data_IF_949121349747
#
_entry.id   IF_949121349747
#
_cell.length_a   1.000
_cell.length_b   1.000
_cell.length_c   1.000
_cell.angle_alpha   90.00
_cell.angle_beta   90.00
_cell.angle_gamma   90.00
#
_symmetry.space_group_name_H-M   'P 1'
#
loop_
_entity.id
_entity.type
_entity.pdbx_description
1 polymer ?
#
# COMPACT_ATOMS: atom_id res chain seq x y z
N UNK A 1 -63.38 18.44 54.74
CA UNK A 1 -63.91 18.40 52.94
C UNK A 1 -62.41 18.98 52.43
N UNK A 2 -62.90 18.29 51.67
CA UNK A 2 -61.60 18.41 50.48
C UNK A 2 -60.77 20.00 50.42
N UNK A 3 -59.73 20.76 50.36
CA UNK A 3 -59.21 20.80 48.91
C UNK A 3 -57.82 21.52 48.99
N UNK A 4 -56.74 21.50 47.88
CA UNK A 4 -55.92 21.21 47.60
C UNK A 4 -54.93 22.43 47.81
N UNK A 5 -53.69 22.88 47.83
CA UNK A 5 -52.49 23.53 47.10
C UNK A 5 -51.29 23.52 47.66
N UNK A 6 -50.49 22.41 46.97
CA UNK A 6 -49.27 23.10 45.75
C UNK A 6 -48.20 23.32 46.45
N UNK A 7 -46.99 22.44 46.46
CA UNK A 7 -45.91 23.11 46.20
C UNK A 7 -44.60 22.69 45.12
N UNK A 8 -44.10 23.43 44.31
CA UNK A 8 -43.08 23.26 43.15
C UNK A 8 -42.21 21.94 43.48
N UNK A 9 -42.12 21.46 41.65
CA UNK A 9 -40.71 19.91 42.24
C UNK A 9 -39.43 21.61 41.16
N UNK A 10 -38.44 21.12 42.08
CA UNK A 10 -37.07 21.42 41.46
C UNK A 10 -36.58 20.78 41.13
N UNK A 11 -36.36 20.20 39.51
CA UNK A 11 -35.64 19.51 39.18
C UNK A 11 -34.00 19.68 39.01
N UNK A 12 -33.48 18.55 39.40
CA UNK A 12 -31.99 18.79 39.71
C UNK A 12 -31.47 17.98 38.66
N UNK A 13 -30.77 18.45 37.42
CA UNK A 13 -30.84 17.58 36.14
C UNK A 13 -28.95 17.09 36.69
N UNK A 14 -28.59 15.90 36.83
CA UNK A 14 -27.05 15.39 36.96
C UNK A 14 -26.62 15.67 35.14
N UNK A 15 -25.96 16.49 35.32
CA UNK A 15 -25.07 16.36 33.71
C UNK A 15 -24.04 15.29 34.16
N UNK A 16 -24.18 13.91 33.37
CA UNK A 16 -23.27 13.38 32.87
C UNK A 16 -22.45 13.60 32.25
N UNK A 17 -21.14 14.04 32.55
CA UNK A 17 -20.13 14.08 31.12
C UNK A 17 -19.60 12.85 30.79
N UNK A 18 -19.92 12.03 29.87
CA UNK A 18 -19.51 10.54 29.62
C UNK A 18 -18.49 11.48 28.63
N UNK A 19 -17.19 11.45 29.43
CA UNK A 19 -15.70 11.47 28.48
C UNK A 19 -15.61 10.41 28.09
N UNK A 20 -15.62 10.17 26.64
CA UNK A 20 -15.19 9.15 25.81
C UNK A 20 -13.43 9.36 25.06
N UNK A 21 -12.89 8.84 25.98
CA UNK A 21 -11.26 8.53 25.99
C UNK A 21 -10.87 8.23 24.83
N UNK A 22 -11.16 8.43 23.58
CA UNK A 22 -10.54 8.49 21.86
C UNK A 22 -8.83 8.18 22.17
N UNK A 23 -8.34 6.98 22.75
CA UNK A 23 -7.28 6.53 22.64
C UNK A 23 -6.76 6.83 21.33
N UNK A 24 -5.60 6.60 21.08
CA UNK A 24 -5.28 6.46 19.75
C UNK A 24 -5.44 5.58 18.83
N UNK A 25 -5.65 5.56 17.71
CA UNK A 25 -5.90 4.18 17.02
C UNK A 25 -4.54 3.49 17.01
N UNK A 26 -4.36 2.10 17.26
CA UNK A 26 -3.45 1.55 17.31
C UNK A 26 -3.00 1.03 15.68
N UNK A 27 -1.64 1.23 15.69
CA UNK A 27 -1.29 1.12 13.67
C UNK A 27 -1.28 -0.39 13.65
N UNK A 28 -1.06 -0.34 12.49
CA UNK A 28 -1.52 -1.39 11.65
C UNK A 28 -0.40 -2.37 11.45
N UNK A 29 -0.14 -3.68 12.27
CA UNK A 29 1.05 -4.94 11.79
C UNK A 29 1.24 -4.35 11.04
N UNK A 30 2.57 -4.35 10.35
CA UNK A 30 3.54 -4.65 9.01
C UNK A 30 4.13 -5.95 9.33
N UNK A 31 4.30 -6.89 7.96
CA UNK A 31 4.95 -8.10 7.79
C UNK A 31 6.39 -7.74 6.96
N UNK A 32 7.55 -8.24 7.07
CA UNK A 32 8.68 -7.58 6.34
C UNK A 32 9.15 -9.19 6.26
N UNK A 33 10.12 -9.32 5.29
CA UNK A 33 10.97 -10.48 4.91
C UNK A 33 12.67 -10.23 5.21
N UNK A 34 12.88 -11.23 5.94
CA UNK A 34 14.22 -10.89 6.07
C UNK A 34 15.30 -11.85 5.19
N UNK A 35 15.80 -11.29 3.95
CA UNK A 35 16.71 -12.18 2.75
C UNK A 35 17.96 -12.01 2.24
N UNK A 36 18.58 -13.18 2.65
CA UNK A 36 19.60 -14.23 1.87
C UNK A 36 19.07 -15.20 1.35
N UNK A 37 18.47 -15.32 0.63
CA UNK A 37 17.39 -16.46 0.43
C UNK A 37 16.44 -16.20 1.84
N UNK A 38 15.04 -16.85 1.68
CA UNK A 38 14.65 -16.76 3.45
C UNK A 38 14.83 -17.31 4.15
N UNK A 39 15.29 -16.35 5.47
CA UNK A 39 16.14 -17.05 6.43
C UNK A 39 14.87 -17.00 7.42
N UNK A 40 15.15 -18.35 7.85
CA UNK A 40 14.08 -19.26 9.12
C UNK A 40 14.88 -19.40 10.45
N UNK A 41 14.31 -18.85 11.67
CA UNK A 41 15.41 -19.15 12.90
C UNK A 41 15.73 -17.73 13.92
N UNK A 42 15.87 -16.99 12.83
CA UNK A 42 16.67 -15.63 13.31
C UNK A 42 15.65 -15.23 14.40
N UNK A 43 16.24 -14.75 15.65
CA UNK A 43 15.24 -14.01 16.73
C UNK A 43 15.16 -12.37 15.91
N UNK A 44 13.95 -12.01 16.08
CA UNK A 44 13.69 -10.36 15.84
C UNK A 44 13.11 -9.72 17.32
N UNK A 45 13.38 -8.91 17.49
CA UNK A 45 13.16 -7.59 18.67
C UNK A 45 12.41 -6.11 17.82
N UNK A 46 11.28 -5.60 17.13
CA UNK A 46 11.10 -4.53 16.98
C UNK A 46 11.03 -3.50 17.76
N UNK A 47 10.64 -4.22 19.23
CA UNK A 47 9.87 -3.20 20.63
C UNK A 47 8.75 -3.55 20.42
N UNK A 48 7.66 -3.30 19.43
CA UNK A 48 6.59 -4.22 19.98
C UNK A 48 6.45 -5.57 19.47
N UNK A 49 6.91 -5.87 19.02
CA UNK A 49 6.89 -7.21 18.11
C UNK A 49 8.28 -7.92 18.52
N UNK A 50 8.07 -9.44 18.75
CA UNK A 50 9.40 -10.05 18.95
C UNK A 50 9.27 -11.30 19.02
N UNK A 51 9.90 -12.23 18.35
CA UNK A 51 9.97 -13.64 17.64
C UNK A 51 11.10 -14.36 17.06
N UNK A 52 10.79 -15.34 16.27
CA UNK A 52 11.85 -15.94 15.18
C UNK A 52 10.99 -16.03 13.71
N UNK A 53 12.16 -15.50 12.75
CA UNK A 53 11.35 -15.32 11.66
C UNK A 53 11.14 -16.93 11.08
N UNK A 54 9.79 -17.22 10.26
CA UNK A 54 9.22 -18.27 9.76
C UNK A 54 10.04 -18.70 8.82
N UNK A 55 9.60 -19.57 8.28
CA UNK A 55 9.96 -20.50 6.86
C UNK A 55 10.31 -19.52 5.72
N UNK A 56 9.51 -18.39 5.80
CA UNK A 56 9.50 -17.87 4.53
C UNK A 56 10.06 -16.51 4.78
N UNK A 57 11.13 -16.70 5.58
CA UNK A 57 11.68 -15.20 6.30
C UNK A 57 11.12 -14.19 7.35
N UNK A 58 9.71 -14.31 7.76
CA UNK A 58 8.44 -13.04 7.99
C UNK A 58 8.64 -12.63 9.17
N UNK A 59 8.67 -11.29 9.52
CA UNK A 59 9.11 -11.03 10.87
C UNK A 59 7.74 -9.84 10.95
N UNK A 60 8.03 -9.10 11.99
CA UNK A 60 6.52 -8.52 12.40
C UNK A 60 6.74 -7.18 12.87
N UNK A 61 6.57 -5.95 12.18
CA UNK A 61 7.26 -4.59 13.02
C UNK A 61 5.85 -3.73 12.59
N UNK A 62 5.75 -2.21 13.82
CA UNK A 62 5.02 -1.37 13.23
C UNK A 62 5.62 -0.19 12.63
N UNK A 63 5.51 0.92 11.77
CA UNK A 63 6.09 1.89 10.68
C UNK A 63 6.69 2.49 11.85
N UNK A 64 8.03 2.57 11.44
CA UNK A 64 9.14 3.74 12.05
C UNK A 64 9.84 3.16 13.03
N UNK A 65 9.45 1.50 13.51
CA UNK A 65 10.05 0.94 14.65
C UNK A 65 11.62 0.20 13.99
N UNK A 66 12.64 0.10 14.92
CA UNK A 66 13.99 -0.29 14.17
C UNK A 66 13.93 -1.79 14.76
N UNK A 67 14.04 -2.87 13.67
CA UNK A 67 13.80 -4.40 13.98
C UNK A 67 15.50 -4.63 14.44
N UNK A 68 15.64 -5.17 15.52
CA UNK A 68 17.20 -5.69 15.46
C UNK A 68 17.09 -7.50 15.73
N UNK A 69 17.98 -7.81 14.57
CA UNK A 69 18.15 -9.38 14.05
C UNK A 69 19.39 -10.09 15.14
N UNK A 70 19.17 -11.21 15.21
CA UNK A 70 19.72 -11.74 16.29
C UNK A 70 19.97 -13.21 15.72
N UNK A 71 21.43 -14.10 16.48
CA UNK A 71 20.83 -15.73 16.38
C UNK A 71 21.03 -15.73 17.90
N UNK A 72 20.05 -16.27 18.41
CA UNK A 72 20.26 -16.35 20.01
C UNK A 72 20.85 -15.17 20.09
N UNK A 73 21.97 -14.84 21.18
CA UNK A 73 21.98 -13.45 21.60
C UNK A 73 23.05 -13.10 20.94
N UNK A 74 23.62 -13.31 19.39
CA UNK A 74 24.44 -12.96 18.44
C UNK A 74 23.71 -11.94 17.28
N UNK A 75 24.11 -10.62 17.93
CA UNK A 75 23.55 -9.39 17.42
C UNK A 75 23.93 -8.97 15.72
N UNK A 76 23.51 -9.83 14.93
CA UNK A 76 23.90 -9.34 13.36
C UNK A 76 23.62 -8.15 12.70
N UNK A 77 22.86 -7.18 12.94
CA UNK A 77 22.67 -5.84 12.85
C UNK A 77 20.74 -5.36 13.77
N UNK A 78 20.53 -3.88 13.07
CA UNK A 78 19.46 -3.81 12.84
C UNK A 78 19.07 -2.54 11.61
N UNK A 79 17.86 -2.39 11.60
CA UNK A 79 17.22 -1.49 10.78
C UNK A 79 16.17 -0.96 11.10
N UNK A 80 15.18 0.26 10.12
CA UNK A 80 14.36 0.47 10.25
C UNK A 80 13.33 -0.80 9.43
N UNK A 81 12.45 -1.35 10.20
CA UNK A 81 11.54 -2.05 9.54
C UNK A 81 11.05 -1.85 8.16
N UNK A 82 10.97 -2.60 7.25
CA UNK A 82 10.82 -2.29 6.24
C UNK A 82 10.27 -3.90 5.34
N UNK A 83 9.15 -3.79 4.27
CA UNK A 83 8.50 -5.02 3.57
C UNK A 83 9.67 -6.20 3.47
N UNK A 84 10.80 -6.20 3.25
CA UNK A 84 12.56 -5.95 2.74
C UNK A 84 13.36 -5.82 3.47
N UNK A 85 14.24 -6.44 4.39
CA UNK A 85 15.34 -6.21 5.09
C UNK A 85 16.69 -7.32 4.27
N UNK A 86 17.94 -7.16 4.08
CA UNK A 86 18.68 -7.79 3.60
C UNK A 86 20.24 -7.60 4.19
N UNK A 87 21.32 -8.35 4.44
CA UNK A 87 22.12 -7.90 4.83
C UNK A 87 22.96 -6.47 4.92
N UNK A 88 22.33 -5.91 3.43
CA UNK A 88 22.93 -4.79 3.08
C UNK A 88 22.46 -3.71 4.15
N UNK A 89 21.00 -3.49 4.55
CA UNK A 89 20.50 -3.17 5.84
C UNK A 89 20.90 -3.26 6.67
N UNK A 90 21.57 -4.59 7.69
CA UNK A 90 21.64 -4.48 8.97
C UNK A 90 23.59 -4.16 8.72
N UNK A 91 23.77 -3.95 7.67
CA UNK A 91 25.19 -3.72 7.69
C UNK A 91 25.19 -2.16 7.60
N UNK A 92 24.62 -1.30 6.73
CA UNK A 92 24.29 -0.10 6.43
C UNK A 92 24.92 0.38 5.18
N UNK A 93 25.16 -0.73 4.62
CA UNK A 93 26.12 -0.81 3.30
C UNK A 93 25.40 -0.92 1.80
N UNK A 94 25.64 -0.28 0.78
CA UNK A 94 25.18 -0.83 -0.28
C UNK A 94 25.91 -1.46 -1.07
N UNK A 95 27.03 -1.96 -0.30
CA UNK A 95 27.92 -2.52 -1.35
C UNK A 95 27.65 -3.87 -1.11
N UNK A 96 27.44 -5.02 -1.71
CA UNK A 96 26.99 -6.79 -1.42
C UNK A 96 28.50 -7.28 -0.65
N UNK A 97 29.50 -6.61 -1.68
CA UNK A 97 30.80 -7.52 -1.01
C UNK A 97 31.46 -6.56 -0.32
N UNK A 98 30.74 -5.53 0.92
CA UNK A 98 31.38 -5.39 1.92
C UNK A 98 31.71 -6.18 3.10
N UNK A 99 32.90 -6.04 3.77
CA UNK A 99 33.15 -7.17 4.95
C UNK A 99 32.60 -7.52 5.68
N UNK A 100 30.84 -6.27 6.13
CA UNK A 100 30.16 -6.24 7.49
C UNK A 100 28.80 -7.26 6.52
N UNK A 101 29.06 -7.43 5.55
CA UNK A 101 27.78 -7.83 4.91
C UNK A 101 28.29 -8.88 4.33
N UNK A 102 29.61 -9.40 4.11
CA UNK A 102 29.55 -11.01 3.61
C UNK A 102 30.31 -11.50 5.13
N UNK A 103 30.62 -10.90 6.09
CA UNK A 103 30.46 -11.89 7.54
C UNK A 103 29.26 -12.00 8.03
N UNK A 104 27.63 -11.56 7.97
CA UNK A 104 26.46 -12.02 7.91
C UNK A 104 26.36 -13.01 7.09
N UNK A 105 26.26 -12.66 5.73
CA UNK A 105 26.11 -14.12 4.69
C UNK A 105 27.03 -14.89 4.85
N UNK A 106 28.10 -15.16 5.37
CA UNK A 106 28.99 -16.18 5.41
C UNK A 106 29.11 -17.26 6.96
N UNK A 107 28.00 -16.14 8.08
CA UNK A 107 28.31 -17.07 8.72
C UNK A 107 26.30 -17.57 8.54
N UNK A 108 25.23 -16.69 8.47
CA UNK A 108 24.21 -17.50 7.91
C UNK A 108 24.28 -18.86 6.52
N UNK A 109 25.00 -18.55 5.49
CA UNK A 109 25.35 -19.69 5.14
C UNK A 109 25.88 -20.85 5.46
N UNK A 110 26.59 -20.83 6.73
CA UNK A 110 27.54 -22.03 7.47
C UNK A 110 26.65 -22.36 8.37
N UNK A 111 25.70 -21.90 8.65
CA UNK A 111 24.83 -22.16 9.88
C UNK A 111 23.33 -22.65 9.35
N UNK A 112 23.66 -22.63 8.06
CA UNK A 112 21.76 -23.53 7.32
C UNK A 112 22.12 -24.58 7.51
N UNK A 113 21.08 -25.30 8.04
CA UNK A 113 20.75 -26.76 8.78
C UNK A 113 21.43 -28.03 7.63
N UNK A 114 21.09 -27.65 6.21
CA UNK A 114 21.22 -28.22 5.76
C UNK A 114 22.41 -28.15 4.53
N UNK A 115 22.58 -27.04 4.62
CA UNK A 115 23.98 -26.62 3.65
C UNK A 115 23.20 -26.34 2.45
N UNK A 116 21.98 -26.20 1.94
CA UNK A 116 21.76 -25.78 0.89
C UNK A 116 20.76 -24.67 0.84
N UNK A 117 20.87 -23.48 0.74
CA UNK A 117 20.98 -21.65 0.48
C UNK A 117 19.70 -21.69 -0.23
N UNK A 118 19.50 -22.60 -1.62
CA UNK A 118 18.91 -22.57 -2.85
C UNK A 118 17.63 -22.55 -2.32
N UNK A 119 17.07 -23.47 -1.10
CA UNK A 119 15.51 -23.75 -0.58
C UNK A 119 15.74 -23.23 0.23
N UNK A 120 16.31 -22.22 0.93
CA UNK A 120 16.00 -21.47 2.01
C UNK A 120 17.14 -21.50 3.20
N UNK A 121 17.58 -20.58 3.94
CA UNK A 121 18.56 -20.84 5.16
C UNK A 121 17.74 -21.03 6.42
N UNK A 122 18.40 -22.24 6.86
CA UNK A 122 17.36 -22.68 8.47
C UNK A 122 18.60 -22.15 9.14
N UNK A 123 17.86 -21.80 10.13
CA UNK A 123 19.02 -22.03 11.87
C UNK A 123 18.15 -22.45 12.30
N UNK A 124 18.80 -23.87 12.96
CA UNK A 124 18.11 -24.43 13.59
C UNK A 124 18.36 -23.97 15.58
N UNK A 125 17.28 -24.62 16.01
CA UNK A 125 17.10 -23.85 17.40
C UNK A 125 18.34 -24.27 18.27
N UNK A 126 18.89 -25.68 18.63
CA UNK A 126 20.14 -26.14 19.03
C UNK A 126 21.62 -25.09 18.44
N UNK A 127 21.22 -24.67 17.07
CA UNK A 127 22.37 -24.27 16.78
C UNK A 127 22.49 -22.49 17.13
N UNK A 128 21.08 -22.23 17.33
CA UNK A 128 21.15 -21.00 17.73
C UNK A 128 21.27 -20.58 19.21
N UNK A 129 20.61 -21.69 20.13
CA UNK A 129 21.23 -21.78 21.64
C UNK A 129 22.54 -21.76 21.84
N UNK A 130 23.34 -22.18 21.17
CA UNK A 130 24.72 -21.57 21.45
C UNK A 130 25.21 -20.27 21.30
N UNK A 131 24.90 -19.66 20.89
CA UNK A 131 25.14 -18.32 20.62
C UNK A 131 24.21 -17.59 21.70
N UNK A 132 24.83 -18.14 23.30
CA UNK A 132 24.33 -17.53 24.35
C UNK A 132 25.25 -16.54 25.53
N UNK A 133 26.09 -15.88 24.44
CA UNK A 133 26.53 -14.92 25.11
C UNK A 133 26.24 -13.16 23.85
N UNK A 134 25.48 -12.35 24.73
CA UNK A 134 25.24 -10.94 24.04
C UNK A 134 26.40 -10.55 23.51
N UNK A 135 26.65 -9.88 22.38
CA UNK A 135 27.59 -9.62 21.79
C UNK A 135 27.00 -9.45 19.89
N UNK A 136 27.98 -8.21 19.28
CA UNK A 136 27.47 -8.18 18.36
C UNK A 136 28.51 -9.05 17.43
N UNK A 137 28.02 -9.05 16.07
CA UNK A 137 29.00 -9.95 15.22
C UNK A 137 30.58 -9.24 14.79
N UNK A 138 29.84 -7.56 14.19
CA UNK A 138 31.33 -7.06 14.38
C UNK A 138 32.10 -7.25 15.26
N UNK A 139 31.64 -6.90 16.96
CA UNK A 139 33.04 -7.76 17.84
C UNK A 139 33.12 -9.49 17.85
N UNK A 140 33.11 -9.91 17.50
CA UNK A 140 33.36 -11.20 17.67
C UNK A 140 33.99 -12.10 16.82
N UNK A 141 35.42 -11.05 16.78
CA UNK A 141 36.69 -11.90 16.59
C UNK A 141 36.64 -12.47 14.89
N UNK A 142 37.44 -13.39 15.04
CA UNK A 142 37.28 -14.49 13.73
C UNK A 142 36.65 -15.48 14.03
N UNK A 143 35.72 -15.58 12.59
CA UNK A 143 34.45 -16.54 12.65
C UNK A 143 34.74 -17.73 12.84
N UNK A 144 35.36 -18.09 11.85
CA UNK A 144 35.73 -19.95 12.21
C UNK A 144 36.18 -20.33 14.08
N UNK A 145 37.27 -19.12 14.18
CA UNK A 145 37.24 -19.18 15.93
C UNK A 145 36.30 -19.13 16.35
N UNK A 146 35.10 -18.71 16.12
CA UNK A 146 34.26 -18.25 17.06
C UNK A 146 33.14 -19.93 16.89
N UNK A 147 32.91 -20.03 16.27
CA UNK A 147 32.22 -21.47 15.66
C UNK A 147 33.33 -22.35 16.09
N UNK A 148 34.09 -22.67 16.17
CA UNK A 148 34.59 -23.87 17.00
C UNK A 148 34.70 -23.91 18.65
N UNK A 149 34.79 -22.23 18.72
CA UNK A 149 34.51 -22.03 20.47
C UNK A 149 33.05 -22.19 21.39
N UNK A 150 32.13 -22.45 20.51
CA UNK A 150 30.52 -22.60 20.10
C UNK A 150 30.67 -24.07 19.92
N UNK A 151 31.51 -25.06 19.63
CA UNK A 151 31.22 -26.38 19.20
C UNK A 151 30.63 -26.65 18.26
N UNK A 152 30.23 -25.79 17.18
CA UNK A 152 29.86 -25.65 15.78
C UNK A 152 30.87 -26.30 14.78
N UNK A 153 30.71 -27.55 15.03
CA UNK A 153 31.99 -28.46 13.69
C UNK A 153 31.67 -27.69 12.15
N UNK A 154 31.48 -26.69 11.85
CA UNK A 154 31.79 -26.29 10.28
C UNK A 154 32.29 -25.62 9.97
N UNK A 155 32.91 -25.55 8.66
CA UNK A 155 34.31 -25.08 7.86
C UNK A 155 33.02 -23.49 7.35
N UNK A 156 33.57 -22.13 7.52
CA UNK A 156 32.74 -21.06 7.49
C UNK A 156 32.97 -21.07 6.10
N UNK A 157 32.05 -20.71 5.25
CA UNK A 157 31.88 -20.22 3.85
C UNK A 157 32.91 -19.22 3.40
N UNK A 158 33.03 -19.70 1.66
CA UNK A 158 34.07 -18.56 1.96
C UNK A 158 33.35 -17.46 1.22
N UNK A 159 34.38 -16.14 1.52
CA UNK A 159 34.07 -14.72 1.10
C UNK A 159 33.08 -14.47 -0.29
N UNK A 160 34.25 -15.43 -1.31
CA UNK A 160 33.70 -15.53 -2.96
C UNK A 160 32.21 -16.68 -2.87
N UNK A 161 31.87 -16.76 -2.07
CA UNK A 161 31.11 -18.30 -2.14
C UNK A 161 29.86 -17.48 -1.66
N UNK A 162 29.72 -16.31 -0.26
CA UNK A 162 29.25 -15.87 0.22
C UNK A 162 28.51 -14.45 -0.70
N UNK A 163 29.67 -13.96 -1.41
CA UNK A 163 29.57 -12.71 -1.92
C UNK A 163 29.02 -13.31 -3.35
N UNK A 164 28.99 -14.67 -3.93
CA UNK A 164 28.45 -14.66 -5.19
C UNK A 164 26.69 -15.44 -4.63
N UNK A 165 26.37 -16.24 -3.84
CA UNK A 165 25.36 -16.49 -3.23
C UNK A 165 24.16 -15.29 -3.02
N UNK A 166 25.10 -14.18 -2.08
CA UNK A 166 23.97 -12.60 -1.57
C UNK A 166 23.64 -12.30 -2.79
N UNK A 167 24.63 -11.90 -4.58
CA UNK A 167 24.48 -11.46 -5.22
C UNK A 167 23.54 -12.12 -6.17
N UNK A 168 23.37 -13.64 -5.92
CA UNK A 168 22.23 -14.10 -6.74
C UNK A 168 20.87 -14.00 -6.01
N UNK A 169 20.77 -13.72 -4.45
CA UNK A 169 20.03 -13.48 -3.77
C UNK A 169 19.06 -12.19 -4.41
N UNK A 170 20.32 -11.14 -4.28
CA UNK A 170 19.70 -10.41 -4.65
C UNK A 170 19.03 -9.51 -6.11
N UNK A 171 19.79 -10.16 -6.86
CA UNK A 171 19.14 -10.72 -7.96
C UNK A 171 18.03 -11.02 -8.15
N UNK A 172 17.58 -12.18 -7.41
CA UNK A 172 16.48 -12.62 -7.03
C UNK A 172 15.34 -11.81 -6.28
N UNK A 173 15.71 -11.05 -5.88
CA UNK A 173 14.75 -10.46 -5.16
C UNK A 173 14.44 -8.80 -5.50
N UNK A 174 15.56 -8.44 -7.21
CA UNK A 174 15.02 -7.90 -8.02
C UNK A 174 14.10 -8.53 -9.54
N UNK A 175 14.54 -9.83 -9.51
CA UNK A 175 13.83 -10.61 -10.60
C UNK A 175 12.36 -10.84 -10.19
N UNK A 176 12.00 -11.16 -9.19
CA UNK A 176 11.13 -11.20 -8.56
C UNK A 176 10.10 -9.95 -9.37
N UNK A 177 9.53 -9.95 -10.35
CA UNK A 177 8.38 -9.50 -10.47
C UNK A 177 8.22 -8.91 -9.20
N UNK A 178 7.84 -7.42 -8.85
CA UNK A 178 6.78 -7.50 -7.77
C UNK A 178 5.43 -7.95 -7.69
N UNK A 179 4.69 -8.50 -7.09
CA UNK A 179 3.45 -9.10 -7.19
C UNK A 179 2.65 -7.76 -7.72
N UNK A 180 2.45 -7.96 -9.03
CA UNK A 180 1.87 -6.85 -10.21
C UNK A 180 1.24 -6.47 -9.52
N UNK A 181 1.58 -5.02 -9.07
CA UNK A 181 0.46 -4.13 -7.78
C UNK A 181 -0.44 -3.69 -8.26
N UNK A 182 -1.04 -3.93 -9.64
CA UNK A 182 -1.95 -4.12 -10.17
C UNK A 182 -2.82 -5.44 -10.81
N UNK A 183 -3.67 -6.54 -10.09
CA UNK A 183 -3.99 -7.30 -10.22
C UNK A 183 -5.95 -7.26 -11.30
N UNK A 184 -5.49 -7.62 -12.62
CA UNK A 184 -7.03 -7.16 -12.98
C UNK A 184 -8.27 -8.51 -13.00
N UNK A 185 -9.54 -7.98 -12.42
CA UNK A 185 -10.50 -8.73 -12.25
C UNK A 185 -11.54 -8.68 -13.30
N UNK A 186 -12.41 -9.96 -13.38
CA UNK A 186 -13.09 -10.55 -14.48
C UNK A 186 -14.04 -9.13 -13.95
N UNK A 187 -15.11 -8.74 -14.62
CA UNK A 187 -16.17 -7.67 -15.04
C UNK A 187 -17.35 -8.39 -14.02
N UNK A 188 -17.78 -9.88 -14.50
CA UNK A 188 -19.14 -10.23 -14.42
C UNK A 188 -18.79 -10.70 -12.49
N UNK A 189 -17.60 -11.27 -11.96
CA UNK A 189 -17.91 -11.92 -10.87
C UNK A 189 -16.70 -11.66 -10.07
N UNK A 190 -15.63 -10.75 -10.47
CA UNK A 190 -14.40 -9.86 -9.73
C UNK A 190 -13.00 -11.64 -9.80
N UNK A 191 -13.36 -12.13 -10.10
CA UNK A 191 -12.39 -13.55 -10.57
C UNK A 191 -11.19 -12.68 -10.95
N UNK A 192 -9.78 -13.21 -10.45
CA UNK A 192 -8.70 -12.93 -10.92
C UNK A 192 -8.05 -13.48 -12.85
N UNK A 193 -7.77 -12.55 -13.40
CA UNK A 193 -7.60 -13.06 -14.54
C UNK A 193 -6.73 -13.49 -15.12
N UNK A 194 -6.22 -14.59 -15.37
CA UNK A 194 -4.73 -15.23 -15.53
C UNK A 194 -4.63 -15.67 -17.40
N UNK A 195 -5.06 -14.17 -17.83
CA UNK A 195 -4.88 -14.63 -19.33
C UNK A 195 -4.95 -13.36 -19.83
N UNK A 196 -4.29 -12.91 -21.61
CA UNK A 196 -4.47 -11.72 -21.74
C UNK A 196 -5.45 -11.29 -22.92
N UNK A 197 -6.34 -12.30 -23.35
CA UNK A 197 -7.42 -12.15 -23.83
C UNK A 197 -8.81 -11.69 -23.49
N UNK A 198 -9.05 -11.80 -21.81
CA UNK A 198 -10.07 -10.78 -20.77
C UNK A 198 -10.11 -9.73 -20.65
N UNK A 199 -10.42 -8.58 -20.85
CA UNK A 199 -10.35 -7.52 -20.66
C UNK A 199 -11.15 -7.56 -19.00
N UNK A 200 -10.20 -7.21 -18.06
CA UNK A 200 -10.44 -6.32 -16.82
C UNK A 200 -11.82 -5.09 -16.26
N UNK A 201 -13.05 -5.90 -16.22
CA UNK A 201 -14.26 -4.90 -15.49
C UNK A 201 -13.34 -3.65 -14.25
N UNK A 202 -12.57 -4.14 -13.71
CA UNK A 202 -11.71 -3.83 -12.47
C UNK A 202 -10.30 -3.91 -12.05
N UNK A 203 -9.82 -3.54 -11.53
CA UNK A 203 -8.15 -3.82 -10.92
C UNK A 203 -8.32 -3.56 -9.38
N UNK A 204 -7.39 -4.68 -8.81
CA UNK A 204 -6.89 -4.28 -7.49
C UNK A 204 -6.19 -3.87 -7.14
N UNK A 205 -5.64 -2.79 -6.34
CA UNK A 205 -4.39 -2.21 -6.32
C UNK A 205 -3.55 -2.73 -5.14
N UNK A 206 -2.89 -4.03 -4.66
CA UNK A 206 -2.21 -4.54 -3.55
C UNK A 206 -1.59 -3.44 -2.89
N UNK A 207 -1.20 -2.37 -3.36
CA UNK A 207 -0.75 -1.14 -2.25
C UNK A 207 -1.12 -0.77 -1.47
N UNK A 208 -2.71 -0.02 -2.03
CA UNK A 208 -3.66 0.78 -1.29
C UNK A 208 -4.83 -0.21 -1.15
N UNK A 209 -4.56 -0.96 -1.36
CA UNK A 209 -6.03 -2.49 -1.08
C UNK A 209 -6.88 -1.44 -1.48
N UNK A 210 -7.40 -0.63 -2.65
CA UNK A 210 -8.30 -0.22 -3.51
C UNK A 210 -8.51 -1.24 -4.50
N UNK A 211 -10.03 -0.92 -5.11
CA UNK A 211 -10.45 -1.29 -6.12
C UNK A 211 -10.68 -0.82 -7.26
N UNK A 212 -10.04 -0.51 -8.57
CA UNK A 212 -9.89 0.64 -9.47
C UNK A 212 -10.83 0.12 -10.74
N UNK A 213 -12.13 1.07 -10.60
CA UNK A 213 -12.63 0.67 -12.26
C UNK A 213 -11.62 0.86 -13.41
N UNK A 214 -12.10 -0.18 -14.80
CA UNK A 214 -11.26 -0.32 -15.48
C UNK A 214 -11.98 0.11 -16.90
N UNK A 215 -12.32 1.23 -17.70
CA UNK A 215 -13.54 1.34 -18.65
C UNK A 215 -13.92 0.24 -19.44
N UNK A 216 -15.04 0.30 -20.04
CA UNK A 216 -15.51 -0.71 -20.82
C UNK A 216 -14.97 0.18 -22.51
N UNK A 217 -14.90 -0.60 -23.66
CA UNK A 217 -15.16 -0.20 -25.09
C UNK A 217 -15.94 0.90 -25.49
N UNK A 218 -17.22 0.54 -24.49
CA UNK A 218 -18.64 1.13 -25.44
C UNK A 218 -19.83 0.61 -24.05
N UNK A 219 -21.06 1.43 -24.01
CA UNK A 219 -22.47 1.35 -23.49
C UNK A 219 -21.79 2.23 -21.76
N UNK A 220 -22.22 2.52 -21.08
CA UNK A 220 -22.59 3.42 -19.81
C UNK A 220 -21.03 3.55 -19.60
N UNK A 221 -20.10 3.00 -18.90
CA UNK A 221 -18.92 2.66 -18.71
C UNK A 221 -17.45 2.83 -19.81
N UNK A 222 -18.07 3.49 -20.87
CA UNK A 222 -17.30 3.89 -22.46
C UNK A 222 -16.19 4.58 -21.96
N UNK A 223 -14.71 4.21 -22.39
CA UNK A 223 -13.76 5.03 -22.42
C UNK A 223 -13.59 6.34 -23.31
N UNK A 224 -14.91 6.29 -23.80
CA UNK A 224 -14.78 7.61 -24.53
C UNK A 224 -15.46 8.34 -24.29
N UNK A 225 -16.19 8.07 -22.73
CA UNK A 225 -17.33 9.20 -21.96
C UNK A 225 -16.47 10.13 -21.46
N UNK A 226 -17.22 11.41 -21.12
CA UNK A 226 -16.60 12.52 -19.89
C UNK A 226 -17.93 13.09 -19.40
N UNK A 227 -17.69 13.58 -18.08
CA UNK A 227 -19.10 13.80 -17.18
C UNK A 227 -19.23 14.78 -16.39
N UNK A 228 -19.96 15.92 -15.81
CA UNK A 228 -19.97 17.25 -15.80
C UNK A 228 -19.86 17.01 -13.91
N UNK A 229 -19.39 17.80 -13.09
CA UNK A 229 -19.45 17.39 -11.85
C UNK A 229 -21.23 17.74 -11.28
N UNK A 230 -22.18 18.83 -11.69
CA UNK A 230 -23.20 19.16 -11.63
C UNK A 230 -23.86 19.35 -12.93
N UNK A 231 -25.45 19.70 -12.55
CA UNK A 231 -25.97 19.66 -13.44
C UNK A 231 -25.77 20.97 -14.47
N UNK A 232 -24.20 21.72 -14.54
CA UNK A 232 -24.29 22.45 -15.85
C UNK A 232 -24.77 22.31 -17.17
N UNK A 233 -25.80 22.49 -17.65
CA UNK A 233 -26.24 22.91 -18.87
C UNK A 233 -26.15 23.87 -20.17
N UNK A 234 -24.47 23.40 -20.06
CA UNK A 234 -23.59 24.21 -21.04
C UNK A 234 -23.68 22.84 -22.05
N UNK A 235 -24.59 23.48 -23.30
CA UNK A 235 -25.03 22.67 -24.20
C UNK A 235 -23.44 22.58 -25.49
N UNK A 236 -22.79 23.84 -25.28
CA UNK A 236 -21.87 23.98 -25.93
C UNK A 236 -20.40 22.91 -25.56
N UNK A 237 -20.85 22.52 -24.69
CA UNK A 237 -19.12 21.42 -25.22
C UNK A 237 -19.90 19.90 -25.17
N UNK A 238 -19.54 18.99 -26.19
CA UNK A 238 -20.00 17.87 -25.94
C UNK A 238 -19.53 16.67 -24.96
N UNK A 239 -19.80 16.30 -23.67
CA UNK A 239 -20.04 15.64 -23.05
C UNK A 239 -20.56 14.07 -23.76
N UNK A 240 -19.80 13.15 -24.17
CA UNK A 240 -20.43 12.22 -24.95
C UNK A 240 -20.97 11.18 -23.81
N UNK A 241 -21.88 11.13 -23.41
CA UNK A 241 -22.96 9.93 -22.61
C UNK A 241 -23.65 8.67 -23.42
N UNK A 242 -23.65 7.54 -22.66
CA UNK A 242 -24.64 6.56 -23.61
C UNK A 242 -25.66 6.60 -24.30
N UNK A 243 -26.43 6.03 -24.95
CA UNK A 243 -27.84 6.23 -25.70
C UNK A 243 -29.28 6.25 -25.06
N UNK A 244 -28.52 6.38 -23.21
CA UNK A 244 -29.38 6.74 -22.03
C UNK A 244 -29.94 7.31 -21.33
N UNK A 245 -28.21 8.30 -21.67
CA UNK A 245 -28.20 9.11 -20.51
C UNK A 245 -28.73 10.59 -21.31
N UNK A 246 -29.24 11.52 -21.18
CA UNK A 246 -29.60 12.62 -21.39
C UNK A 246 -28.63 13.71 -20.62
N UNK A 247 -28.49 13.21 -19.47
CA UNK A 247 -27.54 14.09 -18.78
C UNK A 247 -26.45 13.68 -17.78
N UNK A 248 -24.93 14.01 -18.65
CA UNK A 248 -23.66 13.28 -18.19
C UNK A 248 -22.98 13.88 -16.75
N UNK A 249 -24.20 13.71 -15.84
CA UNK A 249 -23.62 13.49 -14.41
C UNK A 249 -23.27 12.49 -13.96
N UNK A 250 -21.87 13.20 -12.96
CA UNK A 250 -21.59 12.45 -12.41
C UNK A 250 -21.80 11.51 -10.94
N UNK A 251 -23.03 12.03 -10.49
CA UNK A 251 -23.81 11.50 -9.42
C UNK A 251 -24.22 10.30 -10.24
N UNK A 252 -25.30 10.28 -11.39
CA UNK A 252 -26.35 9.39 -12.10
C UNK A 252 -24.93 8.44 -12.70
N UNK A 253 -24.26 9.04 -12.92
CA UNK A 253 -22.74 7.62 -13.26
C UNK A 253 -22.40 6.88 -12.48
N UNK A 254 -22.26 7.25 -11.22
CA UNK A 254 -21.89 6.77 -10.22
C UNK A 254 -23.30 5.54 -9.77
N UNK A 255 -24.43 6.04 -9.59
CA UNK A 255 -25.64 5.53 -9.15
C UNK A 255 -26.18 4.24 -10.25
N UNK A 256 -25.32 4.35 -11.61
CA UNK A 256 -25.73 3.58 -12.60
C UNK A 256 -24.83 2.34 -12.58
N UNK A 257 -24.04 2.65 -11.93
CA UNK A 257 -22.32 1.67 -12.20
C UNK A 257 -22.56 0.50 -11.13
N UNK A 258 -22.84 1.13 -9.71
CA UNK A 258 -23.91 0.50 -8.71
C UNK A 258 -24.80 -0.50 -8.91
N UNK A 259 -25.92 0.10 -9.71
CA UNK A 259 -26.79 -1.17 -10.32
C UNK A 259 -25.84 -2.22 -11.32
N UNK A 260 -25.00 -2.00 -11.66
CA UNK A 260 -24.32 -3.30 -13.10
C UNK A 260 -23.74 -4.20 -12.20
N UNK A 261 -23.56 -4.02 -10.50
CA UNK A 261 -22.62 -4.78 -9.77
C UNK A 261 -21.23 -5.23 -10.38
N UNK A 262 -20.65 -4.23 -11.20
CA UNK A 262 -19.26 -4.23 -11.63
C UNK A 262 -17.84 -4.92 -10.92
N UNK A 263 -17.62 -5.83 -11.30
CA UNK A 263 -16.48 -7.55 -11.04
C UNK A 263 -17.31 -7.74 -9.64
N UNK A 264 -18.62 -8.14 -9.97
CA UNK A 264 -19.35 -9.40 -9.04
C UNK A 264 -20.03 -8.21 -7.52
N UNK A 265 -19.19 -6.90 -7.33
CA UNK A 265 -19.97 -6.37 -6.18
C UNK A 265 -21.34 -5.82 -6.02
N UNK A 266 -22.15 -5.98 -4.91
CA UNK A 266 -23.77 -5.78 -4.84
C UNK A 266 -23.57 -4.42 -3.49
N UNK A 267 -23.47 -3.51 -4.51
CA UNK A 267 -23.26 -2.29 -3.80
C UNK A 267 -24.59 -1.70 -2.75
N UNK A 268 -25.72 -2.23 -3.47
CA UNK A 268 -27.48 -1.90 -3.16
C UNK A 268 -26.94 -2.71 -1.48
N UNK A 269 -26.39 -3.41 -1.18
CA UNK A 269 -25.80 -4.30 0.68
C UNK A 269 -25.13 -3.79 0.98
N UNK A 270 -23.58 -2.82 0.29
CA UNK A 270 -23.05 -2.31 0.98
C UNK A 270 -22.70 -1.24 1.35
N UNK A 271 -22.99 -0.42 2.83
CA UNK A 271 -22.84 0.89 3.33
C UNK A 271 -22.01 1.38 2.72
N UNK A 272 -21.82 2.57 2.64
CA UNK A 272 -20.39 3.59 2.70
C UNK A 272 -19.67 3.76 2.05
N UNK A 273 -18.23 3.65 2.25
CA UNK A 273 -17.11 3.33 1.70
C UNK A 273 -16.40 2.01 1.00
N UNK A 274 -17.87 1.10 0.75
CA UNK A 274 -17.64 -0.03 0.58
C UNK A 274 -17.93 -0.08 -0.79
N UNK A 275 -18.72 0.50 -1.40
CA UNK A 275 -19.59 0.34 -2.60
C UNK A 275 -18.80 1.89 -3.75
N UNK A 276 -18.88 1.39 -5.37
CA UNK A 276 -18.28 2.44 -5.87
C UNK A 276 -18.40 3.39 -5.70
N UNK A 277 -17.71 4.41 -5.64
CA UNK A 277 -17.64 5.48 -5.56
C UNK A 277 -16.46 6.76 -6.37
N UNK A 278 -17.11 8.33 -6.33
CA UNK A 278 -15.79 9.08 -6.54
C UNK A 278 -14.34 8.70 -5.70
N UNK A 279 -13.72 8.65 -6.10
CA UNK A 279 -12.06 8.70 -5.39
C UNK A 279 -11.67 9.99 -4.92
N UNK A 280 -11.41 10.12 -3.64
CA UNK A 280 -10.79 11.17 -3.02
C UNK A 280 -9.36 11.82 -4.23
N UNK A 281 -8.88 13.05 -4.13
CA UNK A 281 -8.09 13.41 -4.75
C UNK A 281 -6.66 12.84 -4.39
N UNK A 282 -6.40 12.22 -3.42
CA UNK A 282 -5.39 11.87 -2.73
C UNK A 282 -5.46 10.29 -2.91
N UNK A 283 -6.62 9.37 -3.04
CA UNK A 283 -6.40 8.20 -3.79
C UNK A 283 -6.49 7.98 -5.09
N UNK A 284 -6.56 9.08 -6.73
CA UNK A 284 -6.33 9.36 -7.40
C UNK A 284 -4.67 9.97 -7.84
N UNK A 285 -3.91 10.65 -7.04
CA UNK A 285 -2.78 10.81 -6.99
C UNK A 285 -2.32 8.81 -6.43
N UNK A 286 -2.76 8.31 -6.42
CA UNK A 286 -1.68 7.31 -5.39
C UNK A 286 -1.48 5.99 -6.95
N UNK A 287 -2.50 6.71 -8.21
CA UNK A 287 -2.09 5.84 -9.23
C UNK A 287 -1.21 6.76 -10.47
N UNK A 288 -0.87 7.32 -10.11
CA UNK A 288 0.23 8.75 -10.57
C UNK A 288 1.51 7.88 -10.69
N UNK A 289 2.03 7.78 -11.94
CA UNK A 289 3.10 6.91 -12.36
C UNK A 289 3.94 7.53 -13.64
N UNK A 290 4.87 8.66 -12.92
CA UNK A 290 5.72 9.91 -14.08
C UNK A 290 6.67 9.36 -14.82
N UNK A 291 6.61 7.94 -14.30
CA UNK A 291 7.53 6.87 -15.52
C UNK A 291 6.98 6.32 -16.84
N UNK A 292 5.86 6.15 -16.06
CA UNK A 292 4.72 5.82 -17.97
C UNK A 292 4.22 6.64 -18.49
N UNK A 293 4.72 7.95 -18.08
CA UNK A 293 4.47 9.12 -19.15
C UNK A 293 5.27 9.54 -20.09
N UNK A 294 4.49 9.18 -21.53
CA UNK A 294 5.32 9.77 -22.89
C UNK A 294 4.32 11.03 -23.28
N UNK A 295 5.18 12.05 -23.71
CA UNK A 295 4.70 13.68 -23.90
C UNK A 295 4.76 13.29 -25.43
N UNK A 296 5.45 12.64 -26.57
CA UNK A 296 5.08 12.30 -27.50
C UNK A 296 4.39 11.86 -28.41
N UNK A 297 3.83 10.65 -27.36
CA UNK A 297 2.63 9.75 -27.36
C UNK A 297 1.46 9.87 -26.93
N UNK A 298 1.84 11.01 -26.58
CA UNK A 298 0.34 11.52 -26.13
C UNK A 298 -0.28 10.13 -24.48
N UNK A 299 0.84 9.45 -23.72
CA UNK A 299 0.43 8.71 -22.81
C UNK A 299 0.05 9.25 -21.41
N UNK A 300 -0.76 8.77 -20.83
CA UNK A 300 -0.86 9.50 -19.25
C UNK A 300 0.14 8.80 -18.35
N UNK A 301 0.78 9.57 -17.10
CA UNK A 301 1.41 9.28 -15.77
C UNK A 301 0.66 7.99 -15.14
N UNK A 302 0.58 6.67 -15.52
CA UNK A 302 0.06 5.94 -14.85
C UNK A 302 0.42 4.36 -15.44
N UNK A 303 0.00 3.17 -14.51
CA UNK A 303 0.29 2.03 -15.15
C UNK A 303 -0.80 1.43 -16.33
N UNK A 304 -0.04 1.58 -17.55
CA UNK A 304 -0.77 1.29 -18.49
C UNK A 304 -1.22 0.29 -19.14
N UNK A 305 -1.07 -0.99 -18.59
CA UNK A 305 -1.46 -2.06 -18.47
C UNK A 305 -2.54 -2.65 -17.41
N UNK A 306 -2.70 -1.96 -16.15
CA UNK A 306 -3.32 -1.74 -15.60
C UNK A 306 -4.62 -1.18 -15.96
N UNK A 307 -4.49 -0.04 -16.64
CA UNK A 307 -5.80 1.04 -17.32
C UNK A 307 -5.07 0.79 -18.61
N UNK A 308 -5.82 0.37 -19.24
CA UNK A 308 -5.41 0.35 -21.12
C UNK A 308 -6.43 1.33 -21.88
N UNK A 309 -7.43 1.83 -21.04
CA UNK A 309 -8.33 2.58 -21.38
C UNK A 309 -8.02 4.45 -20.86
N UNK A 310 -7.02 4.62 -20.45
CA UNK A 310 -6.79 5.97 -19.60
C UNK A 310 -5.85 6.79 -20.63
N UNK A 311 -6.24 7.82 -20.24
CA UNK A 311 -5.46 9.09 -21.10
C UNK A 311 -4.84 10.15 -20.79
N UNK A 312 -4.19 10.84 -21.00
CA UNK A 312 -3.49 11.87 -20.08
C UNK A 312 -4.38 13.09 -20.26
N UNK A 313 -5.37 13.35 -19.46
CA UNK A 313 -6.44 14.06 -18.86
C UNK A 313 -6.25 14.58 -17.59
N UNK A 314 -7.89 15.45 -17.08
CA UNK A 314 -8.06 15.41 -16.12
C UNK A 314 -9.22 14.51 -15.56
N UNK A 315 -9.00 13.52 -13.92
CA UNK A 315 -9.92 12.91 -13.68
C UNK A 315 -10.51 13.14 -12.35
N UNK A 316 -12.10 13.30 -12.38
CA UNK A 316 -13.08 14.26 -11.42
C UNK A 316 -12.61 13.04 -9.95
N UNK A 317 -12.43 14.11 -8.87
CA UNK A 317 -11.86 13.50 -7.70
C UNK A 317 -13.67 13.85 -6.87
N UNK A 318 -13.92 12.90 -5.63
CA UNK A 318 -14.95 13.92 -4.21
C UNK A 318 -14.56 14.70 -3.51
N UNK A 319 -13.23 15.05 -4.20
CA UNK A 319 -12.80 16.62 -3.14
C UNK A 319 -13.02 17.61 -3.66
N UNK A 320 -13.32 19.00 -2.88
CA UNK A 320 -14.28 19.97 -3.21
C UNK A 320 -13.43 20.54 -2.36
N UNK A 321 -12.38 22.21 -2.98
CA UNK A 321 -12.16 23.28 -2.67
C UNK A 321 -13.20 24.30 -2.33
N UNK A 322 -14.08 24.15 -2.85
CA UNK A 322 -15.48 25.44 -2.70
C UNK A 322 -16.52 24.83 -3.16
N UNK A 323 -17.91 25.52 -3.28
CA UNK A 323 -19.00 25.28 -4.01
C UNK A 323 -19.08 25.28 -5.21
N UNK A 324 -18.28 25.79 -5.79
CA UNK A 324 -18.35 25.63 -7.48
C UNK A 324 -17.00 24.89 -8.19
N UNK A 325 -15.86 24.89 -7.20
CA UNK A 325 -14.60 24.28 -7.62
C UNK A 325 -14.16 23.11 -7.01
N UNK A 326 -14.24 21.82 -7.81
CA UNK A 326 -13.98 20.25 -7.64
C UNK A 326 -12.81 20.01 -8.33
N UNK A 327 -11.96 19.59 -7.35
CA UNK A 327 -10.71 19.04 -7.22
C UNK A 327 -10.50 18.04 -8.35
N UNK A 328 -9.52 17.96 -9.56
CA UNK A 328 -9.39 16.81 -10.60
C UNK A 328 -7.71 16.40 -10.36
N UNK A 329 -7.27 15.31 -10.77
CA UNK A 329 -5.69 14.80 -10.81
C UNK A 329 -5.71 14.99 -12.38
N UNK A 330 -4.53 15.41 -12.60
CA UNK A 330 -4.13 15.69 -14.16
C UNK A 330 -3.04 14.20 -14.50
N UNK A 331 -3.43 13.26 -15.05
CA UNK A 331 -2.05 11.79 -15.31
C UNK A 331 -1.49 12.66 -16.73
N UNK A 332 -1.43 14.15 -17.06
CA UNK A 332 -0.47 14.74 -17.56
C UNK A 332 0.33 15.70 -17.10
N UNK A 333 1.53 16.46 -17.48
CA UNK A 333 2.48 16.81 -16.94
C UNK A 333 1.72 18.33 -15.84
N UNK A 334 0.45 18.30 -15.83
CA UNK A 334 -0.20 19.39 -15.40
C UNK A 334 0.49 19.00 -13.48
N UNK A 335 -0.26 18.26 -13.00
CA UNK A 335 -0.34 17.63 -11.82
C UNK A 335 0.98 17.42 -11.50
N UNK A 336 2.17 17.76 -11.77
CA UNK A 336 3.35 17.80 -11.84
C UNK A 336 4.14 19.15 -11.21
N UNK A 337 3.62 20.54 -11.83
CA UNK A 337 3.93 21.46 -11.28
C UNK A 337 3.02 21.81 -10.21
N UNK A 338 1.60 21.27 -10.04
CA UNK A 338 0.45 22.06 -9.01
C UNK A 338 0.50 20.76 -8.52
N UNK A 339 0.62 21.26 -6.77
CA UNK A 339 0.08 20.33 -5.83
C UNK A 339 -1.25 20.28 -5.69
N UNK A 340 -2.20 20.86 -6.13
CA UNK A 340 -3.65 20.53 -6.72
C UNK A 340 -4.52 21.28 -7.85
N UNK A 341 -5.13 20.51 -8.22
CA UNK A 341 -5.94 21.57 -9.61
C UNK A 341 -7.29 20.91 -9.61
N UNK A 342 -8.19 22.23 -9.63
CA UNK A 342 -9.62 22.35 -9.67
C UNK A 342 -9.81 22.57 -10.96
N UNK A 343 -11.48 22.10 -11.30
CA UNK A 343 -12.00 22.66 -12.40
C UNK A 343 -13.64 23.13 -12.29
N UNK A 344 -14.33 24.04 -12.90
CA UNK A 344 -15.42 24.47 -12.60
C UNK A 344 -16.30 23.62 -12.78
N UNK A 345 -17.73 23.19 -12.56
CA UNK A 345 -18.72 22.50 -12.44
C UNK A 345 -19.18 22.60 -13.85
N UNK A 346 -18.98 23.34 -14.83
CA UNK A 346 -19.13 23.29 -16.43
C UNK A 346 -18.72 23.28 -17.06
N UNK A 347 -17.23 22.37 -16.43
CA UNK A 347 -16.24 21.63 -17.55
C UNK A 347 -16.64 20.46 -17.59
N UNK A 348 -16.34 19.46 -18.48
CA UNK A 348 -16.47 18.02 -18.63
C UNK A 348 -14.90 17.66 -18.33
N UNK A 349 -14.95 16.35 -17.59
CA UNK A 349 -13.44 15.45 -17.25
C UNK A 349 -13.98 14.29 -16.91
N UNK A 350 -12.97 13.92 -17.10
CA UNK A 350 -12.81 11.48 -17.05
C UNK A 350 -13.59 11.56 -15.62
N UNK A 351 -13.91 10.06 -15.46
CA UNK A 351 -13.90 9.71 -14.15
C UNK A 351 -13.53 8.09 -13.91
N UNK A 352 -12.90 8.19 -13.06
CA UNK A 352 -12.67 6.09 -12.66
C UNK A 352 -12.76 6.20 -11.42
N UNK A 353 -14.02 5.44 -11.00
CA UNK A 353 -14.51 5.11 -9.81
C UNK A 353 -13.53 3.97 -8.97
N UNK A 354 -13.81 4.22 -7.76
CA UNK A 354 -12.91 3.41 -6.71
C UNK A 354 -13.78 2.55 -5.52
N UNK A 355 -13.38 1.90 -5.07
CA UNK A 355 -14.10 0.99 -3.81
C UNK A 355 -12.74 0.53 -2.76
N UNK A 356 -13.23 0.44 -1.31
CA UNK A 356 -12.06 -0.21 -0.45
C UNK A 356 -11.94 1.04 0.36
N UNK A 357 -10.99 0.63 1.06
CA UNK A 357 -10.24 1.94 2.23
C UNK A 357 -10.70 3.57 2.04
N UNK A 358 -10.38 4.24 2.67
CA UNK A 358 -11.18 5.21 2.09
C UNK A 358 -9.89 5.87 2.65
N UNK A 359 -8.98 6.59 1.40
CA UNK A 359 -7.95 7.65 1.99
C UNK A 359 -8.33 8.88 1.97
N UNK A 360 -8.14 9.36 3.19
CA UNK A 360 -8.42 11.22 3.48
C UNK A 360 -7.68 12.04 2.87
N UNK A 361 -8.27 13.07 1.94
CA UNK A 361 -7.15 14.24 1.56
C UNK A 361 -6.52 14.71 2.82
N UNK A 362 -5.46 14.94 2.72
CA UNK A 362 -4.72 15.89 3.53
C UNK A 362 -5.13 17.30 3.52
N UNK A 363 -5.23 17.54 5.07
CA UNK A 363 -5.56 18.42 5.24
C UNK A 363 -4.77 19.96 4.40
N UNK A 364 -6.24 20.65 3.81
CA UNK A 364 -5.84 21.76 2.87
C UNK A 364 -4.68 22.68 4.08
N UNK A 365 -3.93 22.77 3.44
CA UNK A 365 -2.84 24.09 4.18
C UNK A 365 -3.63 25.40 3.39
N UNK A 366 -4.48 25.65 2.58
CA UNK A 366 -5.09 26.36 2.05
C UNK A 366 -5.93 26.48 3.03
N UNK A 367 -6.08 27.11 4.91
CA UNK A 367 -7.51 27.61 4.99
C UNK A 367 -7.56 28.60 4.27
N UNK A 368 -8.85 29.01 3.69
CA UNK A 368 -10.00 30.60 3.85
C UNK A 368 -10.03 30.73 4.91
N UNK A 369 -8.71 32.02 4.76
CA UNK A 369 -8.95 33.24 5.95
C UNK A 369 -10.37 33.73 5.36
N UNK A 370 -11.46 33.35 5.89
CA UNK A 370 -13.09 34.19 6.06
C UNK A 370 -14.15 33.35 6.36
N UNK A 371 -14.75 33.53 7.10
CA UNK A 371 -15.69 32.99 8.11
C UNK A 371 -17.25 32.89 7.56
N UNK A 372 -17.64 32.39 8.76
CA UNK A 372 -19.33 31.58 8.35
C UNK A 372 -20.18 32.35 7.75
N UNK A 373 -21.45 32.05 7.14
CA UNK A 373 -22.40 32.51 6.82
C UNK A 373 -23.33 31.31 7.12
#
# INVERSE_FOLDING_TARGET
MHSRLAFPFILAGSLAVTACSGGPAAQPIRTGVFVDSPVAGLDYDSGSHAGKTTASGEFHYLDGETVVFRIGQLELGRSLGAAQITPLQLAGSQNPADPKVLRQVQLLLTLDQDGNPDNGIQIAAETSARFDHSQSLEQAGDLQTLLNQLGIVRSLVSAQHAASHFQRSLAALHAQPPSPRFVPLAEADGAPLSGSAERAGCVKDKQTGLTWEVKAERGLRSQSHRYYASASVNQQQSAHCGAKQTDCQLAIYVQEVRQQKLCGFDDQTAGGDRGWRLPTERELKTLLDWSQRDKALGLPALDRYAFPDATATFYWSSTSYSEDRMAVVAFDDTHRSLASISLGSDQAARVRLVRGPRLADEPSTLRVTGRPL
#
